data_IF_266172177647
#
_entry.id   IF_266172177647
#
_cell.length_a   1.000
_cell.length_b   1.000
_cell.length_c   1.000
_cell.angle_alpha   90.00
_cell.angle_beta   90.00
_cell.angle_gamma   90.00
#
_symmetry.space_group_name_H-M   'P 1'
#
loop_
_entity.id
_entity.type
_entity.pdbx_description
1 polymer ?
#
# COMPACT_ATOMS: atom_id res chain seq x y z
N UNK A 1 -36.32 -1.73 -39.15
CA UNK A 1 -34.89 -1.64 -38.31
C UNK A 1 -34.26 -0.61 -37.56
N UNK A 2 -34.39 -0.19 -36.52
CA UNK A 2 -33.60 1.01 -35.63
C UNK A 2 -32.54 1.08 -35.45
N UNK A 3 -31.54 1.66 -36.35
CA UNK A 3 -30.42 1.22 -35.89
C UNK A 3 -30.03 1.97 -34.54
N UNK A 4 -29.85 1.11 -33.40
CA UNK A 4 -29.47 1.75 -31.75
C UNK A 4 -28.15 2.21 -31.68
N UNK A 5 -27.27 1.78 -31.94
CA UNK A 5 -25.97 2.14 -31.71
C UNK A 5 -24.80 1.69 -32.78
N UNK A 6 -23.75 2.67 -32.94
CA UNK A 6 -22.71 2.62 -34.36
C UNK A 6 -21.41 2.75 -33.25
N UNK A 7 -20.85 1.66 -33.17
CA UNK A 7 -19.53 1.21 -32.61
C UNK A 7 -18.37 1.95 -33.54
N UNK A 8 -17.58 2.71 -33.53
CA UNK A 8 -16.49 3.30 -34.73
C UNK A 8 -15.12 2.63 -34.36
N UNK A 9 -14.52 1.70 -35.25
CA UNK A 9 -13.20 1.54 -34.57
C UNK A 9 -11.85 1.80 -34.20
N UNK A 10 -11.26 2.18 -32.92
CA UNK A 10 -10.32 2.79 -32.99
C UNK A 10 -9.28 2.22 -33.88
N UNK A 11 -8.92 0.69 -33.61
CA UNK A 11 -8.20 0.45 -34.65
C UNK A 11 -8.58 0.43 -36.19
N UNK A 12 -8.67 0.83 -37.33
CA UNK A 12 -9.12 0.61 -38.11
C UNK A 12 -9.27 -0.64 -39.16
N UNK A 13 -7.85 -1.05 -38.69
CA UNK A 13 -7.46 -2.92 -39.29
C UNK A 13 -7.73 -3.80 -38.51
N UNK A 14 -7.96 -3.71 -37.14
CA UNK A 14 -8.85 -4.40 -36.27
C UNK A 14 -10.00 -5.17 -36.79
N UNK A 15 -10.17 -6.20 -36.73
CA UNK A 15 -11.62 -6.97 -37.00
C UNK A 15 -12.50 -7.11 -36.05
N UNK A 16 -13.93 -7.32 -35.92
CA UNK A 16 -14.93 -8.11 -34.96
C UNK A 16 -14.95 -9.53 -34.97
N UNK A 17 -14.30 -10.29 -33.88
CA UNK A 17 -14.80 -12.10 -34.22
C UNK A 17 -15.58 -12.49 -33.72
N UNK A 18 -16.17 -11.55 -32.10
CA UNK A 18 -17.61 -12.27 -31.64
C UNK A 18 -18.06 -10.84 -31.05
N UNK A 19 -19.02 -10.86 -30.51
CA UNK A 19 -19.94 -10.31 -29.87
C UNK A 19 -21.10 -10.79 -28.54
N UNK A 20 -20.96 -9.93 -27.87
CA UNK A 20 -21.86 -11.09 -26.60
C UNK A 20 -22.68 -9.60 -25.63
N UNK A 21 -23.88 -9.68 -26.12
CA UNK A 21 -25.18 -9.03 -25.49
C UNK A 21 -25.15 -9.60 -23.97
N UNK A 22 -25.23 -8.47 -22.81
CA UNK A 22 -26.18 -8.90 -21.19
C UNK A 22 -27.19 -7.88 -21.63
N UNK A 23 -28.56 -8.32 -21.37
CA UNK A 23 -29.66 -8.02 -21.44
C UNK A 23 -29.53 -6.62 -19.94
N UNK A 24 -28.81 -7.38 -18.62
CA UNK A 24 -29.20 -7.47 -17.32
C UNK A 24 -29.09 -5.91 -17.10
N UNK A 25 -27.95 -5.53 -17.68
CA UNK A 25 -27.21 -4.06 -17.39
C UNK A 25 -27.10 -3.52 -19.06
N UNK A 26 -27.43 -3.76 -19.86
CA UNK A 26 -27.37 -2.89 -21.61
C UNK A 26 -25.97 -3.15 -21.43
N UNK A 27 -24.79 -3.74 -21.50
CA UNK A 27 -23.64 -4.03 -21.74
C UNK A 27 -23.39 -4.59 -22.92
N UNK A 28 -22.72 -4.65 -24.27
CA UNK A 28 -22.08 -4.99 -25.07
C UNK A 28 -21.05 -5.29 -25.01
N UNK A 29 -20.21 -6.73 -24.84
CA UNK A 29 -19.28 -7.21 -25.42
C UNK A 29 -18.75 -7.60 -26.59
N UNK A 30 -17.59 -6.82 -26.89
CA UNK A 30 -16.96 -6.92 -28.46
C UNK A 30 -15.71 -7.61 -28.39
N UNK A 31 -15.04 -9.00 -28.88
CA UNK A 31 -14.15 -9.63 -29.10
C UNK A 31 -13.59 -8.74 -29.99
N UNK A 32 -12.15 -8.30 -30.37
CA UNK A 32 -11.80 -7.86 -31.39
C UNK A 32 -10.94 -9.07 -32.02
N UNK A 33 -10.19 -8.82 -32.99
CA UNK A 33 -8.96 -9.93 -33.44
C UNK A 33 -7.36 -9.77 -32.90
N UNK A 34 -7.37 -8.10 -32.53
CA UNK A 34 -6.64 -7.62 -32.04
C UNK A 34 -6.42 -8.24 -30.55
N UNK A 35 -7.13 -8.95 -29.75
CA UNK A 35 -6.89 -9.73 -28.63
C UNK A 35 -7.87 -8.88 -27.74
N UNK A 36 -8.46 -7.62 -28.12
CA UNK A 36 -8.60 -6.63 -27.64
C UNK A 36 -10.34 -7.16 -26.73
N UNK A 37 -10.56 -6.66 -25.85
CA UNK A 37 -12.30 -7.03 -25.85
C UNK A 37 -12.96 -6.17 -24.80
N UNK A 38 -13.53 -4.93 -25.74
CA UNK A 38 -14.23 -3.85 -25.17
C UNK A 38 -15.72 -4.18 -24.52
N UNK A 39 -15.94 -3.40 -23.99
CA UNK A 39 -17.30 -3.74 -22.93
C UNK A 39 -18.23 -2.23 -23.85
N UNK A 40 -19.21 -2.02 -24.08
CA UNK A 40 -19.85 -0.90 -24.17
C UNK A 40 -21.43 -0.54 -23.62
N UNK A 41 -21.49 0.30 -23.25
CA UNK A 41 -22.97 0.68 -22.83
C UNK A 41 -23.44 0.62 -23.72
N UNK A 42 -25.01 0.47 -24.05
CA UNK A 42 -25.80 0.33 -25.50
C UNK A 42 -26.66 1.61 -25.63
N UNK A 43 -27.21 2.32 -24.14
CA UNK A 43 -27.58 2.59 -23.77
C UNK A 43 -26.93 4.32 -24.36
N UNK A 44 -26.30 4.75 -23.62
CA UNK A 44 -25.04 5.60 -23.48
C UNK A 44 -24.66 5.79 -24.75
N UNK A 45 -24.24 4.66 -25.90
CA UNK A 45 -23.31 4.40 -26.73
C UNK A 45 -21.70 4.35 -26.40
N UNK A 46 -21.65 4.26 -24.64
CA UNK A 46 -20.44 4.44 -24.39
C UNK A 46 -19.51 3.61 -24.21
N UNK A 47 -18.21 3.60 -24.43
CA UNK A 47 -16.93 2.74 -23.56
C UNK A 47 -17.51 2.57 -22.29
N UNK A 48 -16.98 1.57 -21.46
CA UNK A 48 -16.98 1.13 -19.94
C UNK A 48 -15.37 0.65 -19.60
N UNK A 49 -15.37 -0.17 -20.24
CA UNK A 49 -13.91 -0.76 -20.21
C UNK A 49 -13.11 -1.78 -21.19
N UNK A 50 -12.27 -1.87 -21.29
CA UNK A 50 -11.25 -2.57 -22.08
C UNK A 50 -10.56 -3.91 -21.17
N UNK A 51 -10.60 -5.04 -21.42
CA UNK A 51 -9.87 -5.58 -21.24
C UNK A 51 -8.79 -6.69 -22.14
N UNK A 52 -7.86 -6.94 -21.36
CA UNK A 52 -6.65 -7.14 -22.49
C UNK A 52 -6.35 -8.50 -21.36
N UNK A 53 -6.43 -9.52 -22.22
CA UNK A 53 -5.69 -11.10 -22.15
C UNK A 53 -4.99 -11.40 -22.33
N UNK A 54 -3.35 -11.85 -21.29
CA UNK A 54 -2.65 -12.31 -22.02
C UNK A 54 -2.08 -13.93 -21.57
N UNK A 55 -1.34 -14.69 -21.96
CA UNK A 55 -0.89 -15.83 -21.82
C UNK A 55 -0.36 -15.93 -20.05
N UNK A 56 -0.65 -17.26 -19.38
CA UNK A 56 -0.15 -17.77 -18.10
C UNK A 56 -1.10 -16.86 -17.17
N UNK A 57 -2.39 -16.16 -17.36
CA UNK A 57 -3.47 -15.84 -16.83
C UNK A 57 -3.46 -14.56 -16.34
N UNK A 58 -2.21 -13.45 -16.77
CA UNK A 58 -1.98 -12.45 -16.77
C UNK A 58 -3.28 -11.58 -17.57
N UNK A 59 -3.27 -10.26 -16.97
CA UNK A 59 -4.08 -9.32 -17.63
C UNK A 59 -4.40 -8.04 -17.40
N UNK A 60 -4.74 -7.20 -17.69
CA UNK A 60 -5.38 -5.98 -17.22
C UNK A 60 -6.49 -5.47 -17.64
N UNK A 61 -6.93 -4.69 -17.29
CA UNK A 61 -8.50 -3.85 -17.55
C UNK A 61 -8.04 -2.49 -17.14
N UNK A 62 -8.78 -1.36 -18.16
CA UNK A 62 -8.67 -0.06 -17.80
C UNK A 62 -10.03 0.31 -18.24
N UNK A 63 -10.41 1.48 -18.08
CA UNK A 63 -11.57 2.46 -18.09
C UNK A 63 -11.30 3.24 -19.22
N UNK A 64 -11.95 4.12 -19.50
CA UNK A 64 -11.59 5.15 -20.47
C UNK A 64 -11.28 6.52 -19.82
N UNK A 65 -11.69 6.59 -18.69
CA UNK A 65 -10.96 7.74 -17.69
C UNK A 65 -9.27 7.62 -16.90
N UNK A 66 -9.01 6.35 -17.89
CA UNK A 66 -7.38 5.93 -17.05
C UNK A 66 -7.23 4.52 -15.97
N UNK A 67 -8.32 4.38 -15.65
CA UNK A 67 -8.53 3.92 -14.08
C UNK A 67 -7.84 2.27 -14.48
N UNK A 68 -7.13 1.70 -13.64
CA UNK A 68 -6.82 0.57 -14.64
C UNK A 68 -6.62 -0.52 -12.96
N UNK A 69 -6.96 -2.08 -13.19
CA UNK A 69 -6.16 -3.14 -12.51
C UNK A 69 -5.68 -4.30 -13.41
N UNK A 70 -4.94 -4.83 -12.94
CA UNK A 70 -4.32 -6.19 -13.02
C UNK A 70 -3.65 -7.00 -12.61
N UNK A 71 -3.27 -8.06 -12.71
CA UNK A 71 -1.93 -9.14 -12.17
C UNK A 71 -0.44 -8.26 -12.06
N UNK A 72 0.21 -8.06 -10.75
CA UNK A 72 1.20 -7.72 -10.70
C UNK A 72 2.35 -7.46 -11.48
N UNK A 73 2.52 -8.94 -12.77
CA UNK A 73 3.78 -9.04 -13.68
C UNK A 73 3.01 -7.76 -15.00
N UNK A 74 1.75 -8.45 -15.40
CA UNK A 74 1.39 -7.66 -16.18
C UNK A 74 0.92 -5.92 -15.87
N UNK A 75 0.69 -5.61 -14.73
CA UNK A 75 1.03 -4.02 -14.84
C UNK A 75 2.35 -3.26 -14.89
N UNK A 76 3.25 -4.14 -14.63
CA UNK A 76 4.86 -4.08 -14.34
C UNK A 76 5.43 -4.08 -15.66
N UNK A 77 5.06 -4.85 -16.56
CA UNK A 77 6.07 -5.35 -17.90
C UNK A 77 4.98 -5.29 -19.28
N UNK A 78 4.11 -4.84 -19.35
CA UNK A 78 3.24 -5.20 -20.47
C UNK A 78 2.75 -4.22 -21.28
N UNK A 79 2.32 -3.30 -20.52
CA UNK A 79 1.70 -2.34 -20.92
C UNK A 79 2.22 -0.79 -20.90
N UNK A 80 2.03 -0.11 -21.75
CA UNK A 80 2.72 1.32 -22.05
C UNK A 80 1.68 2.56 -22.88
N UNK A 81 2.30 3.17 -22.00
CA UNK A 81 0.93 4.41 -22.32
C UNK A 81 1.80 5.30 -23.82
N UNK A 82 2.19 5.54 -24.94
CA UNK A 82 2.69 6.22 -25.76
C UNK A 82 1.79 7.43 -26.26
N UNK A 83 2.94 8.34 -25.92
CA UNK A 83 2.33 10.04 -25.99
C UNK A 83 3.46 10.48 -26.56
N UNK A 84 3.13 10.61 -28.55
CA UNK A 84 4.31 10.88 -29.09
C UNK A 84 5.26 10.21 -29.62
N UNK A 85 6.78 10.71 -28.89
CA UNK A 85 7.41 9.82 -28.67
C UNK A 85 8.23 9.28 -27.46
N UNK A 86 7.21 9.82 -26.37
CA UNK A 86 7.34 9.06 -24.75
C UNK A 86 6.81 7.89 -24.77
N UNK A 87 7.39 7.16 -24.08
CA UNK A 87 6.63 6.03 -23.32
C UNK A 87 6.88 5.68 -22.23
N UNK A 88 5.55 6.23 -21.50
CA UNK A 88 5.15 6.03 -20.07
C UNK A 88 4.99 4.64 -19.66
N UNK A 89 5.49 3.98 -18.63
CA UNK A 89 5.07 2.75 -18.14
C UNK A 89 3.98 2.70 -17.44
N UNK A 90 2.91 1.67 -17.19
CA UNK A 90 2.07 1.85 -16.37
C UNK A 90 2.80 1.87 -14.75
N UNK A 91 3.03 1.21 -14.45
CA UNK A 91 3.87 1.65 -13.22
C UNK A 91 4.35 3.16 -12.53
N UNK A 92 4.73 3.65 -13.78
CA UNK A 92 4.98 5.09 -13.64
C UNK A 92 3.69 5.92 -12.64
N UNK A 93 2.36 5.69 -13.46
CA UNK A 93 1.44 6.04 -12.99
C UNK A 93 0.60 5.34 -12.10
N UNK A 94 1.13 4.26 -11.28
CA UNK A 94 0.48 3.42 -10.29
C UNK A 94 -0.58 3.96 -9.62
N UNK A 95 0.54 5.31 -8.57
CA UNK A 95 -0.35 5.68 -7.45
C UNK A 95 -1.27 6.37 -7.74
N UNK A 96 -1.92 7.15 -8.66
CA UNK A 96 -2.58 7.85 -8.99
C UNK A 96 -4.29 7.20 -10.17
N UNK A 97 -3.75 6.11 -10.86
CA UNK A 97 -4.70 5.22 -11.68
C UNK A 97 -4.92 3.83 -11.32
N UNK A 98 -4.12 2.88 -10.58
CA UNK A 98 -4.35 1.74 -10.25
C UNK A 98 -5.70 1.82 -8.95
N UNK A 99 -6.71 1.75 -9.50
CA UNK A 99 -8.05 1.64 -8.74
C UNK A 99 -9.17 0.79 -9.29
N UNK A 100 -8.75 -0.47 -8.88
CA UNK A 100 -9.82 -1.63 -9.03
C UNK A 100 -10.54 -1.95 -8.53
N UNK A 101 -11.21 -0.59 -7.46
CA UNK A 101 -12.68 -0.39 -6.99
C UNK A 101 -13.44 0.58 -8.11
N UNK A 102 -12.66 1.46 -8.55
CA UNK A 102 -13.25 2.04 -9.85
C UNK A 102 -13.89 1.25 -11.06
N UNK A 103 -12.67 0.24 -11.37
CA UNK A 103 -12.85 -0.36 -12.16
C UNK A 103 -14.42 -1.15 -12.01
N UNK A 104 -13.79 -1.95 -10.97
CA UNK A 104 -15.19 -2.63 -10.88
C UNK A 104 -16.58 -2.17 -10.54
N UNK A 105 -16.94 -1.20 -10.25
CA UNK A 105 -17.76 0.13 -10.02
C UNK A 105 -18.07 0.77 -11.58
N UNK A 106 -17.12 0.54 -12.71
CA UNK A 106 -17.41 0.55 -14.08
C UNK A 106 -17.94 -0.49 -14.49
N UNK A 107 -17.37 -1.90 -13.83
CA UNK A 107 -17.61 -3.23 -14.59
C UNK A 107 -19.55 -3.48 -14.10
N UNK A 108 -19.89 -2.54 -13.18
CA UNK A 108 -21.35 -2.39 -12.50
C UNK A 108 -22.42 -1.51 -13.30
N UNK A 109 -21.58 -0.87 -14.36
CA UNK A 109 -22.55 0.24 -15.22
C UNK A 109 -22.46 1.69 -14.70
N UNK A 110 -21.66 1.67 -13.02
CA UNK A 110 -21.53 3.17 -12.38
C UNK A 110 -20.62 3.68 -13.18
N UNK A 111 -21.20 4.99 -12.35
CA UNK A 111 -20.26 6.43 -13.82
C UNK A 111 -19.48 6.87 -12.16
N UNK A 112 -18.21 6.78 -12.96
CA UNK A 112 -17.09 7.02 -12.33
C UNK A 112 -16.03 8.54 -12.30
N UNK A 113 -16.58 9.14 -13.29
CA UNK A 113 -16.22 10.22 -14.09
C UNK A 113 -15.91 11.50 -13.17
N UNK A 114 -16.29 11.85 -12.00
CA UNK A 114 -16.28 12.18 -10.54
C UNK A 114 -14.84 11.95 -10.22
N UNK A 115 -14.37 11.18 -9.74
CA UNK A 115 -13.01 10.62 -9.74
C UNK A 115 -11.82 10.97 -10.61
N UNK A 116 -12.14 11.31 -11.75
CA UNK A 116 -11.04 11.01 -13.12
C UNK A 116 -10.83 12.74 -12.77
N UNK A 117 -11.85 13.68 -12.22
CA UNK A 117 -11.27 14.95 -12.59
C UNK A 117 -9.60 15.35 -11.71
N UNK A 118 -8.84 16.04 -12.98
CA UNK A 118 -7.25 16.32 -12.23
C UNK A 118 -6.62 15.20 -12.69
N UNK A 119 -6.91 13.77 -12.61
CA UNK A 119 -6.30 12.54 -12.58
C UNK A 119 -6.86 11.48 -13.60
N UNK A 120 -7.63 12.29 -14.56
CA UNK A 120 -7.54 11.34 -15.79
C UNK A 120 -5.90 10.91 -16.68
N UNK A 121 -6.18 10.35 -17.74
CA UNK A 121 -4.79 9.62 -18.24
C UNK A 121 -4.50 10.98 -19.13
N UNK A 122 -5.45 12.25 -19.98
CA UNK A 122 -5.45 13.28 -20.28
C UNK A 122 -4.78 14.08 -19.35
N UNK A 123 -4.89 14.33 -18.08
CA UNK A 123 -4.89 15.28 -16.93
C UNK A 123 -3.12 14.88 -16.69
N UNK A 124 -2.53 13.19 -17.08
CA UNK A 124 -1.63 12.92 -16.68
C UNK A 124 -0.33 13.36 -17.72
N UNK A 125 -1.07 13.25 -19.03
CA UNK A 125 0.22 13.38 -19.86
C UNK A 125 0.01 14.41 -20.24
N UNK A 126 -1.12 15.36 -20.08
CA UNK A 126 -0.95 17.15 -20.13
C UNK A 126 -0.16 17.63 -18.56
N UNK A 127 0.69 16.93 -17.85
CA UNK A 127 1.23 17.07 -16.90
C UNK A 127 3.13 17.54 -16.81
N UNK A 128 2.82 16.73 -18.20
CA UNK A 128 5.06 16.38 -18.67
C UNK A 128 5.28 15.60 -17.73
N UNK A 129 6.64 15.28 -18.92
CA UNK A 129 6.98 14.25 -18.41
C UNK A 129 7.91 14.25 -17.45
N UNK A 130 8.22 12.34 -16.95
CA UNK A 130 8.91 12.70 -16.05
C UNK A 130 10.07 12.72 -15.61
N UNK A 131 10.85 13.69 -14.99
CA UNK A 131 12.14 13.36 -14.72
C UNK A 131 13.43 12.73 -14.96
N UNK A 132 14.59 12.57 -15.02
CA UNK A 132 15.24 11.13 -15.27
C UNK A 132 15.94 11.34 -14.51
N UNK A 133 16.64 9.94 -13.63
CA UNK A 133 17.09 10.28 -12.74
C UNK A 133 18.51 9.29 -12.87
N UNK A 134 19.73 9.66 -12.11
CA UNK A 134 20.59 8.90 -12.30
C UNK A 134 21.92 8.76 -11.23
N UNK A 135 22.18 7.76 -10.51
CA UNK A 135 22.90 7.34 -9.99
C UNK A 135 24.35 7.47 -10.54
N UNK A 136 25.12 8.22 -9.93
CA UNK A 136 26.55 8.17 -9.83
C UNK A 136 27.66 7.28 -9.28
N UNK A 137 27.29 6.92 -8.23
CA UNK A 137 27.75 5.64 -7.36
C UNK A 137 27.83 4.76 -8.38
N UNK A 138 29.45 3.90 -8.50
CA UNK A 138 29.96 2.82 -8.85
C UNK A 138 30.20 1.80 -8.54
N UNK A 139 30.47 1.85 -7.30
CA UNK A 139 31.44 0.65 -6.24
C UNK A 139 30.54 -0.15 -6.04
N UNK A 140 30.62 -1.87 -6.75
CA UNK A 140 29.89 -2.74 -6.52
C UNK A 140 30.53 -3.04 -4.54
N UNK A 141 31.21 -2.76 -4.18
CA UNK A 141 31.67 -3.34 -2.63
C UNK A 141 31.79 -1.85 -2.02
N UNK A 142 31.59 -1.45 -0.04
CA UNK A 142 31.79 -0.82 0.55
C UNK A 142 32.62 -1.33 1.37
N UNK A 143 33.76 -0.73 1.89
CA UNK A 143 34.47 -0.88 3.23
C UNK A 143 34.08 -0.23 4.48
N UNK A 144 32.70 0.70 3.86
CA UNK A 144 32.28 1.51 5.02
C UNK A 144 30.48 1.16 5.29
N UNK A 145 29.99 0.92 6.38
CA UNK A 145 28.33 0.57 6.08
C UNK A 145 27.97 1.83 6.03
N UNK A 146 28.45 3.52 6.37
CA UNK A 146 27.80 4.64 5.81
C UNK A 146 28.28 5.12 4.54
N UNK A 147 27.31 5.19 3.64
CA UNK A 147 28.11 5.67 2.13
C UNK A 147 27.21 7.19 2.02
N UNK A 148 27.84 7.68 1.18
CA UNK A 148 27.08 8.87 0.54
C UNK A 148 26.36 8.22 -1.15
N UNK A 149 25.54 8.53 -0.93
CA UNK A 149 24.46 8.13 -2.30
C UNK A 149 24.44 9.41 -3.34
N UNK A 150 25.61 9.65 -4.31
CA UNK A 150 25.28 10.46 -5.12
C UNK A 150 24.47 10.88 -6.33
N UNK A 151 23.27 11.16 -6.51
CA UNK A 151 22.65 11.39 -8.05
C UNK A 151 22.60 12.37 -8.32
N UNK A 152 22.01 12.75 -9.28
CA UNK A 152 21.35 13.55 -10.35
C UNK A 152 19.62 13.12 -10.75
N UNK A 153 19.07 14.47 -10.77
CA UNK A 153 17.81 14.87 -11.70
C UNK A 153 17.68 15.73 -12.30
N UNK A 154 17.51 15.14 -13.71
CA UNK A 154 17.23 16.20 -14.96
C UNK A 154 15.80 16.47 -15.25
N UNK A 155 15.50 17.80 -15.16
CA UNK A 155 14.02 17.64 -15.72
C UNK A 155 13.89 17.12 -17.32
N UNK A 156 12.85 17.45 -17.51
CA UNK A 156 12.74 16.50 -18.76
C UNK A 156 11.23 16.79 -19.95
N UNK A 157 10.92 18.54 -18.91
CA UNK A 157 10.18 19.55 -19.60
C UNK A 157 8.30 18.86 -18.54
N UNK A 158 8.34 18.32 -17.47
CA UNK A 158 7.72 18.07 -16.54
C UNK A 158 8.08 18.93 -15.63
N UNK A 159 9.25 19.28 -15.11
CA UNK A 159 9.87 19.79 -14.16
C UNK A 159 10.01 18.52 -13.06
N UNK A 160 10.86 19.06 -11.61
CA UNK A 160 10.83 18.02 -10.69
C UNK A 160 10.29 18.33 -9.39
N UNK A 161 9.41 17.22 -9.40
CA UNK A 161 9.18 17.00 -8.24
C UNK A 161 9.46 16.40 -6.79
N UNK A 162 8.73 15.48 -6.19
CA UNK A 162 9.59 14.62 -5.27
C UNK A 162 10.62 13.71 -5.49
N UNK A 163 11.39 13.58 -4.73
CA UNK A 163 12.11 12.29 -4.64
C UNK A 163 12.07 10.97 -4.22
N UNK A 164 12.25 9.80 -4.43
CA UNK A 164 11.96 8.84 -3.38
C UNK A 164 13.45 7.69 -3.53
N UNK A 165 14.54 7.53 -2.37
CA UNK A 165 14.95 6.60 -2.51
C UNK A 165 14.35 5.47 -1.88
N UNK A 166 15.21 3.97 -1.99
CA UNK A 166 14.68 3.28 -1.63
C UNK A 166 15.94 2.26 -0.71
N UNK A 167 16.01 1.75 0.09
CA UNK A 167 17.15 0.86 0.46
C UNK A 167 16.82 -0.90 0.88
N UNK A 168 16.48 -1.45 0.18
CA UNK A 168 16.12 -3.11 0.51
C UNK A 168 14.86 -2.81 0.68
N UNK A 169 14.18 -2.09 -0.29
CA UNK A 169 12.50 -1.85 -0.33
C UNK A 169 12.22 -0.94 0.25
N UNK A 170 12.30 -0.84 1.47
CA UNK A 170 12.08 0.70 2.37
C UNK A 170 12.12 2.05 1.69
N UNK A 171 11.06 2.90 2.15
CA UNK A 171 11.18 4.08 0.81
C UNK A 171 11.58 4.94 1.93
N UNK A 172 12.78 5.75 1.67
CA UNK A 172 13.08 6.78 1.91
C UNK A 172 12.56 8.08 1.41
N UNK A 173 11.92 9.04 1.56
CA UNK A 173 11.34 10.04 1.12
C UNK A 173 12.10 11.07 0.82
N UNK A 174 12.58 11.56 0.03
CA UNK A 174 13.25 13.09 -0.12
C UNK A 174 12.46 14.00 -0.92
N UNK A 175 12.22 15.01 0.11
CA UNK A 175 11.10 15.73 0.23
C UNK A 175 11.10 17.33 -0.76
N UNK A 176 12.37 17.49 -1.33
CA UNK A 176 12.45 18.71 -2.11
C UNK A 176 12.20 18.60 -3.50
N UNK A 177 10.98 19.75 -3.54
CA UNK A 177 11.39 20.30 -5.55
C UNK A 177 12.14 21.22 -5.32
N UNK A 178 13.00 20.88 -6.43
CA UNK A 178 14.01 22.08 -7.34
C UNK A 178 12.87 22.67 -8.61
N UNK A 179 13.55 23.58 -8.46
CA UNK A 179 13.17 24.58 -9.37
C UNK A 179 14.29 24.69 -11.14
N UNK A 180 15.39 23.95 -10.39
CA UNK A 180 16.34 23.62 -11.14
C UNK A 180 16.16 22.99 -12.05
N UNK A 181 16.61 22.66 -13.58
CA UNK A 181 16.56 22.10 -14.79
C UNK A 181 17.62 20.77 -14.35
N UNK A 182 18.42 20.95 -13.91
CA UNK A 182 19.83 19.45 -12.82
C UNK A 182 19.44 19.86 -11.49
N UNK A 183 18.87 19.04 -10.67
CA UNK A 183 19.34 19.11 -9.36
C UNK A 183 20.60 18.25 -9.02
N UNK A 184 21.25 17.95 -8.04
CA UNK A 184 22.29 17.22 -7.46
C UNK A 184 22.24 17.17 -6.41
N UNK A 185 22.20 14.82 -5.52
CA UNK A 185 21.85 15.01 -4.41
C UNK A 185 22.99 14.37 -3.89
N UNK A 186 23.60 14.65 -2.70
CA UNK A 186 24.20 13.49 -2.16
C UNK A 186 23.33 13.81 -0.70
N UNK A 187 23.04 11.80 -0.27
CA UNK A 187 22.02 11.61 0.59
C UNK A 187 23.10 10.31 1.36
N UNK A 188 22.89 10.72 2.94
CA UNK A 188 23.81 9.34 3.80
C UNK A 188 22.65 8.08 3.80
N UNK A 189 23.32 7.20 3.63
CA UNK A 189 22.85 5.38 3.73
C UNK A 189 23.61 4.57 4.62
N UNK A 190 22.95 4.14 5.07
CA UNK A 190 23.54 3.14 6.06
C UNK A 190 23.49 1.97 5.76
N UNK A 191 24.23 0.78 5.17
CA UNK A 191 23.91 -0.52 4.62
C UNK A 191 23.84 -1.46 5.88
N UNK A 192 23.06 -2.55 5.09
CA UNK A 192 22.75 -3.66 5.82
C UNK A 192 24.16 -4.65 5.51
N UNK A 193 23.88 -6.11 6.15
CA UNK A 193 25.50 -6.86 6.03
C UNK A 193 25.21 -7.31 4.96
N UNK A 194 25.53 -7.64 3.91
CA UNK A 194 25.66 -8.64 2.37
C UNK A 194 24.84 -7.17 1.54
N UNK A 195 24.29 -7.86 0.39
CA UNK A 195 23.85 -7.11 -0.61
C UNK A 195 22.77 -6.15 -0.30
N UNK A 196 23.11 -4.74 -0.87
CA UNK A 196 22.03 -3.91 -0.38
C UNK A 196 21.64 -3.13 -1.93
N UNK A 197 20.45 -3.34 -2.24
CA UNK A 197 19.81 -3.00 -3.77
C UNK A 197 19.30 -1.46 -3.53
N UNK A 198 19.45 -0.37 -3.95
CA UNK A 198 18.99 0.77 -3.95
C UNK A 198 18.26 1.75 -4.77
N UNK A 199 16.91 1.98 -5.09
CA UNK A 199 16.69 2.55 -5.74
C UNK A 199 16.28 4.21 -5.55
N UNK A 200 16.61 4.87 -7.05
CA UNK A 200 16.50 6.34 -6.82
C UNK A 200 15.09 6.42 -8.12
N UNK A 201 13.89 6.93 -7.43
CA UNK A 201 13.02 7.73 -8.86
C UNK A 201 12.87 9.00 -7.98
N UNK A 202 11.90 10.04 -9.48
CA UNK A 202 11.96 11.14 -9.01
C UNK A 202 10.27 11.29 -9.93
N UNK A 203 9.27 12.56 -8.77
CA UNK A 203 7.81 12.25 -9.90
C UNK A 203 8.30 14.18 -10.87
N UNK A 204 7.33 14.06 -11.84
CA UNK A 204 7.31 15.19 -12.61
C UNK A 204 6.89 16.53 -11.16
N UNK A 205 6.95 17.60 -11.75
CA UNK A 205 6.07 18.96 -10.67
C UNK A 205 5.19 18.90 -9.84
N UNK A 206 3.98 18.15 -11.11
CA UNK A 206 2.55 17.98 -10.47
C UNK A 206 2.59 16.52 -9.74
N UNK A 207 3.59 16.12 -9.24
CA UNK A 207 3.10 15.00 -8.88
C UNK A 207 2.47 13.46 -9.15
N UNK A 208 2.89 13.45 -10.75
CA UNK A 208 1.52 12.79 -11.14
C UNK A 208 2.26 11.55 -12.01
N UNK A 209 3.53 11.44 -12.48
CA UNK A 209 4.60 10.75 -13.45
C UNK A 209 5.68 10.32 -12.93
N UNK A 210 5.92 9.22 -11.95
CA UNK A 210 7.20 8.69 -11.57
C UNK A 210 8.21 8.34 -12.46
N UNK A 211 9.67 8.68 -12.41
CA UNK A 211 10.52 8.53 -13.54
C UNK A 211 10.81 6.90 -13.59
N UNK A 212 11.14 6.21 -14.25
CA UNK A 212 11.94 5.47 -14.26
C UNK A 212 12.55 4.53 -13.04
N UNK A 213 13.41 4.00 -12.14
CA UNK A 213 13.73 3.97 -11.07
C UNK A 213 15.19 3.57 -11.17
N UNK A 214 16.64 4.38 -11.06
CA UNK A 214 17.94 4.23 -11.20
C UNK A 214 17.68 3.67 -10.26
N UNK A 215 18.97 1.96 -10.51
CA UNK A 215 19.07 0.89 -9.62
C UNK A 215 20.70 1.00 -9.16
N UNK A 216 21.37 0.91 -8.19
CA UNK A 216 22.66 0.38 -7.59
C UNK A 216 22.26 -0.23 -6.69
N UNK A 217 23.52 -1.34 -6.64
CA UNK A 217 24.04 -2.29 -5.76
C UNK A 217 25.02 -2.43 -5.13
N UNK A 218 25.01 -2.66 -3.97
CA UNK A 218 26.77 -2.66 -3.09
C UNK A 218 26.59 -3.97 -2.22
N UNK A 219 27.69 -4.19 -2.10
CA UNK A 219 27.60 -5.48 -0.60
C UNK A 219 28.47 -4.27 0.40
N UNK A 220 28.13 -4.34 1.73
CA UNK A 220 29.33 -4.22 2.75
C UNK A 220 29.40 -5.87 3.58
N UNK A 221 30.31 -5.88 3.83
CA UNK A 221 30.97 -7.53 4.90
C UNK A 221 31.25 -7.03 6.01
N UNK A 222 30.46 -5.86 6.41
CA UNK A 222 31.33 -6.10 8.05
C UNK A 222 30.93 -6.64 8.74
N UNK A 223 31.27 -6.76 9.95
CA UNK A 223 30.49 -7.42 11.41
C UNK A 223 28.95 -7.06 11.86
N UNK A 224 28.49 -8.14 11.74
CA UNK A 224 26.76 -8.06 11.99
C UNK A 224 26.47 -8.08 13.98
N UNK A 225 25.81 -6.48 14.31
CA UNK A 225 25.84 -6.63 15.35
C UNK A 225 24.39 -7.32 15.35
N UNK A 226 23.51 -7.80 16.44
CA UNK A 226 22.87 -8.68 16.64
C UNK A 226 21.67 -7.53 17.18
N UNK A 227 20.26 -7.62 16.54
CA UNK A 227 19.59 -6.71 16.58
C UNK A 227 18.91 -5.90 17.46
N UNK A 228 18.31 -4.80 17.88
CA UNK A 228 17.52 -4.41 19.01
C UNK A 228 15.92 -4.36 18.13
N UNK A 229 15.11 -4.59 19.25
CA UNK A 229 13.71 -4.59 18.87
C UNK A 229 12.97 -3.34 19.42
N UNK A 230 11.74 -2.61 18.28
CA UNK A 230 11.64 -1.69 18.81
C UNK A 230 9.65 -2.05 18.31
N UNK A 231 8.68 -1.95 19.12
CA UNK A 231 7.67 -2.08 19.17
C UNK A 231 6.93 -0.79 19.30
N UNK A 232 6.00 -0.38 18.21
CA UNK A 232 5.25 0.68 18.55
C UNK A 232 4.23 0.24 18.85
N UNK A 233 3.10 -0.12 19.86
CA UNK A 233 2.10 -0.50 20.24
C UNK A 233 1.11 0.89 20.06
N UNK A 234 -0.41 0.77 19.57
CA UNK A 234 -1.10 1.72 19.52
C UNK A 234 -2.37 1.32 19.75
N UNK A 235 -3.62 1.70 20.29
CA UNK A 235 -4.88 1.29 20.62
C UNK A 235 -5.72 2.45 21.42
N UNK A 236 -7.01 2.40 20.43
CA UNK A 236 -8.26 3.43 20.68
C UNK A 236 -9.01 2.38 21.46
N UNK A 237 -10.09 3.07 22.32
CA UNK A 237 -11.12 2.31 22.97
C UNK A 237 -12.11 3.20 22.74
N UNK A 238 -11.68 4.23 23.40
CA UNK A 238 -12.65 5.87 23.74
C UNK A 238 -12.35 7.05 22.92
N UNK A 239 -12.88 7.11 21.83
CA UNK A 239 -13.07 8.45 20.43
C UNK A 239 -13.68 9.62 21.63
N UNK A 240 -13.38 10.53 21.22
CA UNK A 240 -14.49 11.73 21.72
C UNK A 240 -15.06 12.22 21.08
N UNK A 241 -15.36 11.20 19.64
CA UNK A 241 -17.10 11.04 19.45
C UNK A 241 -17.37 9.33 19.94
N UNK A 242 -18.44 9.70 20.58
CA UNK A 242 -19.25 9.16 21.46
C UNK A 242 -19.25 7.55 20.54
N UNK A 243 -19.85 8.11 18.94
CA UNK A 243 -20.25 6.74 18.45
C UNK A 243 -19.24 5.42 18.16
N UNK A 244 -18.13 6.01 18.12
CA UNK A 244 -16.93 5.07 17.95
C UNK A 244 -16.15 4.44 18.75
N UNK A 245 -16.96 4.58 20.35
CA UNK A 245 -16.40 3.81 20.90
C UNK A 245 -16.11 2.34 20.57
N UNK A 246 -14.77 1.84 20.79
CA UNK A 246 -14.69 0.34 20.78
C UNK A 246 -14.25 -0.37 22.03
N UNK A 247 -14.17 -1.75 22.58
CA UNK A 247 -13.78 -2.62 23.40
C UNK A 247 -12.61 -3.37 23.83
N UNK A 248 -12.34 -3.43 22.63
CA UNK A 248 -11.03 -4.52 22.55
C UNK A 248 -10.09 -3.83 21.81
N UNK A 249 -9.89 -2.55 21.17
CA UNK A 249 -8.37 -2.75 20.38
C UNK A 249 -7.46 -2.06 21.16
N UNK A 250 -7.49 -1.79 22.84
CA UNK A 250 -6.65 -1.27 23.84
C UNK A 250 -6.01 -2.83 24.42
N UNK A 251 -6.97 -3.52 24.71
CA UNK A 251 -6.69 -4.46 25.46
C UNK A 251 -5.62 -5.69 24.30
N UNK A 252 -6.08 -5.23 22.90
CA UNK A 252 -5.59 -5.81 21.89
C UNK A 252 -4.01 -5.22 21.68
N UNK A 253 -4.15 -3.92 21.77
CA UNK A 253 -2.74 -3.44 21.86
C UNK A 253 -1.82 -3.80 23.22
N UNK A 254 -2.31 -4.38 24.11
CA UNK A 254 -1.69 -4.63 25.53
C UNK A 254 -1.37 -5.88 25.28
N UNK A 255 -1.93 -6.60 24.50
CA UNK A 255 -1.82 -8.23 24.78
C UNK A 255 -0.42 -8.33 23.80
N UNK A 256 -0.19 -7.44 22.45
CA UNK A 256 0.78 -7.78 21.65
C UNK A 256 2.02 -7.03 22.40
N UNK A 257 1.88 -5.46 23.02
CA UNK A 257 3.06 -5.40 23.63
C UNK A 257 3.21 -6.42 25.21
N UNK A 258 2.72 -6.84 25.62
CA UNK A 258 2.88 -8.31 26.46
C UNK A 258 3.94 -9.06 26.34
N UNK A 259 3.33 -9.96 25.27
CA UNK A 259 4.01 -10.83 24.47
C UNK A 259 5.53 -10.26 24.05
N UNK A 260 6.08 -9.23 23.36
CA UNK A 260 6.65 -8.92 23.02
C UNK A 260 7.60 -8.28 24.11
N UNK A 261 7.25 -7.89 25.14
CA UNK A 261 7.96 -7.33 26.75
C UNK A 261 8.48 -8.75 26.99
N UNK A 262 8.84 -10.19 26.62
CA UNK A 262 9.05 -11.01 27.11
C UNK A 262 10.75 -10.74 26.43
N UNK A 263 11.61 -10.58 26.87
CA UNK A 263 13.31 -10.48 26.52
C UNK A 263 13.36 -11.65 25.47
N UNK A 264 13.48 -11.32 24.28
CA UNK A 264 13.90 -12.39 23.41
C UNK A 264 14.82 -12.31 23.35
N UNK A 265 16.02 -12.96 23.77
CA UNK A 265 17.38 -13.17 24.26
C UNK A 265 18.33 -13.71 23.16
N UNK A 266 17.38 -14.27 22.57
CA UNK A 266 18.07 -15.61 21.32
C UNK A 266 18.04 -14.50 19.58
N UNK A 267 16.90 -13.29 19.53
CA UNK A 267 16.66 -13.23 18.28
C UNK A 267 17.68 -11.57 18.96
N UNK A 268 17.17 -10.65 19.91
CA UNK A 268 17.43 -9.26 20.33
C UNK A 268 18.39 -9.07 21.12
N UNK A 269 19.46 -8.27 21.01
CA UNK A 269 20.36 -7.81 22.11
C UNK A 269 19.01 -7.69 23.08
N UNK A 270 18.04 -6.00 22.79
CA UNK A 270 17.24 -5.82 23.53
C UNK A 270 15.79 -5.42 23.21
N UNK A 271 14.99 -5.53 23.86
CA UNK A 271 13.38 -5.27 22.76
C UNK A 271 12.95 -3.98 23.79
N UNK A 272 12.26 -2.91 23.41
CA UNK A 272 12.37 -1.90 23.29
C UNK A 272 10.67 -1.47 23.22
N UNK A 273 9.63 -1.23 24.16
CA UNK A 273 8.38 -0.96 23.74
C UNK A 273 7.72 0.16 24.17
N UNK A 274 7.32 0.85 23.06
CA UNK A 274 6.56 2.26 23.36
C UNK A 274 4.61 1.84 22.68
N UNK A 275 4.08 2.44 24.08
CA UNK A 275 2.68 2.69 23.79
C UNK A 275 1.68 3.70 23.66
N UNK A 276 1.10 3.58 22.81
CA UNK A 276 -0.13 5.15 22.60
C UNK A 276 -1.60 4.34 22.91
N UNK A 277 -2.17 5.11 24.09
CA UNK A 277 -3.69 4.42 24.23
C UNK A 277 -4.38 5.39 24.41
N UNK A 278 -6.08 5.50 23.77
CA UNK A 278 -6.90 6.21 24.03
C UNK A 278 -6.48 8.06 23.76
N UNK A 279 -6.51 8.73 24.62
CA UNK A 279 -6.33 10.30 24.37
C UNK A 279 -5.61 10.54 23.65
N UNK A 280 -3.90 9.65 24.28
CA UNK A 280 -3.02 9.55 23.63
C UNK A 280 -2.63 9.54 22.05
N UNK A 281 -3.52 8.60 21.57
CA UNK A 281 -3.51 8.63 20.14
C UNK A 281 -4.09 9.89 19.29
N UNK A 282 -3.21 10.81 19.40
CA UNK A 282 -3.82 11.81 18.20
C UNK A 282 -2.43 11.94 16.79
N UNK A 283 -3.26 12.40 15.95
CA UNK A 283 -2.08 13.05 14.77
C UNK A 283 -0.61 13.51 15.11
N UNK A 284 -0.08 14.61 15.78
CA UNK A 284 0.49 15.10 17.04
C UNK A 284 1.22 13.76 17.53
N UNK A 285 0.72 13.15 18.06
CA UNK A 285 1.61 12.26 19.59
C UNK A 285 2.40 11.03 18.74
N UNK A 286 1.51 10.80 17.38
CA UNK A 286 1.98 9.45 16.75
C UNK A 286 3.53 10.02 16.01
N UNK A 287 2.91 11.55 15.48
CA UNK A 287 4.18 11.60 14.82
C UNK A 287 5.88 12.53 15.70
N UNK A 288 5.61 12.73 16.89
CA UNK A 288 6.32 13.11 17.73
C UNK A 288 6.75 11.79 18.32
N UNK A 289 5.98 10.23 18.23
CA UNK A 289 6.38 9.01 18.93
C UNK A 289 7.46 8.60 17.82
N UNK A 290 7.07 8.71 16.15
CA UNK A 290 7.72 8.24 15.30
C UNK A 290 9.40 8.92 15.13
N UNK A 291 9.19 10.62 15.95
CA UNK A 291 10.20 11.33 15.70
C UNK A 291 11.18 10.88 16.51
N UNK A 292 10.66 10.61 17.91
CA UNK A 292 11.82 9.85 18.68
C UNK A 292 12.44 8.94 18.31
N UNK A 293 11.27 7.70 17.85
CA UNK A 293 11.67 5.91 17.65
C UNK A 293 12.99 6.93 16.57
N UNK A 294 12.94 7.70 15.90
CA UNK A 294 13.78 7.44 14.78
C UNK A 294 15.36 8.14 14.93
N UNK A 295 15.69 8.58 16.35
CA UNK A 295 16.75 8.84 16.88
C UNK A 295 17.64 7.57 17.38
N UNK A 296 16.67 6.71 17.34
CA UNK A 296 17.20 5.34 18.04
C UNK A 296 17.73 4.16 17.65
N UNK A 297 16.45 4.04 16.29
CA UNK A 297 16.47 2.87 15.53
C UNK A 297 17.69 2.68 14.58
N UNK A 298 18.77 1.60 14.51
CA UNK A 298 19.46 1.90 13.25
C UNK A 298 19.01 0.89 11.95
N UNK A 299 19.82 0.78 11.44
CA UNK A 299 19.51 -0.14 10.18
C UNK A 299 19.61 -1.72 10.55
N UNK A 300 19.68 -1.80 11.25
CA UNK A 300 20.23 -3.71 11.24
C UNK A 300 19.16 -4.14 12.59
N UNK A 301 18.80 -2.79 12.92
CA UNK A 301 17.29 -3.17 13.88
C UNK A 301 15.57 -3.83 13.61
N UNK A 302 15.07 -3.98 14.41
CA UNK A 302 13.68 -4.73 13.84
C UNK A 302 12.51 -3.31 14.31
N UNK A 303 11.61 -2.97 13.15
CA UNK A 303 10.72 -2.01 13.80
C UNK A 303 9.67 -3.15 13.43
N UNK A 304 8.54 -2.96 14.88
CA UNK A 304 6.73 -3.54 14.74
C UNK A 304 6.26 -2.74 15.27
N UNK A 305 5.29 -2.17 14.53
CA UNK A 305 3.96 -1.06 14.14
C UNK A 305 2.75 -1.85 14.32
N UNK A 306 2.49 -2.14 15.69
CA UNK A 306 0.89 -2.69 15.96
C UNK A 306 -0.42 -1.31 16.20
N UNK A 307 -1.38 -1.06 15.31
CA UNK A 307 -2.42 -0.26 15.19
C UNK A 307 -3.88 -0.78 15.54
N UNK A 308 -4.32 -0.76 16.57
CA UNK A 308 -5.67 -1.41 16.97
C UNK A 308 -6.58 0.04 16.89
N UNK A 309 -8.39 -0.11 16.06
CA UNK A 309 -9.17 1.24 16.37
C UNK A 309 -9.69 1.24 14.69
N UNK A 310 -10.23 2.15 14.45
CA UNK A 310 -11.21 2.59 13.30
C UNK A 310 -10.01 3.17 12.20
N UNK A 311 -9.95 2.43 11.14
CA UNK A 311 -9.69 2.98 9.81
C UNK A 311 -10.87 2.85 8.83
N UNK A 312 -10.49 3.82 7.52
CA UNK A 312 -11.29 4.05 7.04
C UNK A 312 -10.92 4.18 5.52
N UNK A 313 -11.26 3.47 4.19
CA UNK A 313 -10.78 4.22 2.81
C UNK A 313 -11.91 5.70 2.88
N UNK A 314 -11.68 6.61 2.04
CA UNK A 314 -11.72 7.77 2.20
C UNK A 314 -11.44 7.53 0.51
N UNK A 315 -13.06 8.38 0.38
CA UNK A 315 -13.48 8.82 -1.39
C UNK A 315 -12.17 9.32 -2.17
N UNK A 316 -11.01 9.90 -1.71
CA UNK A 316 -10.08 9.55 -2.36
C UNK A 316 -8.53 8.34 -2.94
N UNK A 317 -10.01 7.48 -2.15
CA UNK A 317 -9.08 6.01 -2.41
C UNK A 317 -7.51 6.07 -1.47
N UNK A 318 -7.44 6.70 -0.49
CA UNK A 318 -6.35 6.33 0.65
C UNK A 318 -6.68 6.09 1.46
N UNK A 319 -6.06 4.94 2.35
CA UNK A 319 -6.68 4.34 3.94
C UNK A 319 -6.11 6.20 4.83
N UNK A 320 -7.16 6.17 5.55
CA UNK A 320 -7.27 7.05 6.86
C UNK A 320 -7.17 6.40 8.49
N UNK A 321 -6.67 6.08 9.24
CA UNK A 321 -6.86 6.16 10.61
C UNK A 321 -7.40 6.87 11.18
N UNK A 322 -8.20 6.68 12.27
CA UNK A 322 -8.94 7.08 12.78
C UNK A 322 -8.29 7.68 14.42
N UNK A 323 -8.01 8.96 14.83
CA UNK A 323 -7.29 9.13 15.85
C UNK A 323 -8.35 9.43 16.65
N UNK A 324 -7.67 9.35 18.37
CA UNK A 324 -8.99 9.49 19.26
C UNK A 324 -9.34 10.80 19.90
N UNK A 325 -9.16 11.92 18.77
CA UNK A 325 -9.91 13.41 19.29
C UNK A 325 -10.40 13.69 18.09
N UNK A 326 -10.63 12.32 17.07
CA UNK A 326 -11.77 12.82 16.18
C UNK A 326 -12.85 13.34 16.17
N UNK A 327 -13.94 13.88 15.42
CA UNK A 327 -15.22 14.21 15.14
C UNK A 327 -15.58 14.18 14.04
N UNK A 328 -16.74 12.97 13.98
CA UNK A 328 -17.19 13.20 12.48
C UNK A 328 -18.48 14.09 12.60
N UNK A 329 -18.19 14.94 11.34
CA UNK A 329 -19.21 15.90 10.90
C UNK A 329 -19.65 15.80 9.51
N UNK A 330 -18.58 15.36 8.51
CA UNK A 330 -18.57 15.18 7.11
C UNK A 330 -17.84 13.98 6.82
N UNK A 331 -17.94 13.41 5.72
CA UNK A 331 -17.14 13.07 5.15
C UNK A 331 -15.18 13.34 5.39
N UNK A 332 -15.75 14.30 4.26
CA UNK A 332 -15.03 15.78 4.35
C UNK A 332 -13.47 15.51 5.81
N UNK A 333 -14.44 15.61 6.48
CA UNK A 333 -13.15 15.18 8.30
C UNK A 333 -12.59 14.15 8.12
N UNK A 334 -12.81 13.05 7.59
CA UNK A 334 -11.60 11.90 7.41
C UNK A 334 -10.35 12.31 6.68
N UNK A 335 -10.64 13.17 5.95
CA UNK A 335 -9.14 14.11 5.07
C UNK A 335 -8.50 14.83 6.43
N UNK A 336 -9.18 15.61 6.27
CA UNK A 336 -8.90 16.64 7.45
C UNK A 336 -8.27 16.50 8.75
N UNK A 337 -8.78 15.56 9.67
CA UNK A 337 -8.97 15.03 10.82
C UNK A 337 -7.79 13.87 11.11
N UNK A 338 -7.86 12.80 9.90
CA UNK A 338 -7.54 11.66 10.03
C UNK A 338 -6.01 11.46 10.04
N UNK A 339 -5.44 10.50 10.14
CA UNK A 339 -4.09 10.26 9.70
C UNK A 339 -3.71 9.35 8.83
N UNK A 340 -3.21 10.16 7.50
CA UNK A 340 -3.58 9.97 6.00
C UNK A 340 -2.33 9.07 5.52
N UNK A 341 -2.84 8.19 4.71
CA UNK A 341 -1.51 7.33 3.86
C UNK A 341 -0.31 8.33 4.04
N UNK A 342 -0.50 9.56 3.40
CA UNK A 342 0.30 10.63 3.43
C UNK A 342 1.28 10.73 5.36
N UNK A 343 0.64 10.80 6.04
CA UNK A 343 0.98 10.98 7.05
C UNK A 343 1.88 9.81 7.50
N UNK A 344 1.05 8.31 7.37
CA UNK A 344 1.45 7.34 7.88
C UNK A 344 2.76 6.82 6.96
N UNK A 345 2.92 7.07 5.48
CA UNK A 345 4.19 7.04 4.64
C UNK A 345 5.83 8.12 5.56
N UNK A 346 5.28 9.05 5.76
CA UNK A 346 6.14 10.37 6.19
C UNK A 346 6.67 9.79 7.78
N UNK A 347 6.00 9.50 8.49
CA UNK A 347 5.95 9.34 9.45
C UNK A 347 7.18 7.35 9.56
N UNK A 348 6.50 6.53 9.11
CA UNK A 348 7.38 5.46 8.63
C UNK A 348 8.57 5.71 7.96
N UNK A 349 9.29 7.00 6.94
CA UNK A 349 9.82 6.88 5.94
C UNK A 349 11.34 7.05 7.29
N UNK A 350 10.63 8.20 8.44
CA UNK A 350 11.86 8.47 9.55
C UNK A 350 12.60 7.35 10.12
N UNK A 351 11.65 5.79 10.07
CA UNK A 351 12.48 4.72 10.83
C UNK A 351 13.52 4.19 9.90
N UNK A 352 14.59 4.22 10.27
CA UNK A 352 15.86 3.26 9.99
C UNK A 352 15.89 2.38 9.54
N UNK A 353 15.07 0.95 10.07
CA UNK A 353 15.00 0.07 10.30
C UNK A 353 15.11 -0.65 8.97
N UNK A 354 15.91 -1.50 8.45
CA UNK A 354 15.13 -2.38 7.44
C UNK A 354 14.54 -3.43 7.24
N UNK A 355 14.58 -3.80 8.47
CA UNK A 355 13.43 -5.44 8.70
C UNK A 355 12.34 -4.61 9.43
N UNK A 356 10.82 -4.66 8.78
CA UNK A 356 10.28 -3.71 9.37
C UNK A 356 8.44 -4.33 9.45
N UNK A 357 7.89 -3.98 10.04
CA UNK A 357 6.36 -5.01 9.92
C UNK A 357 4.95 -4.18 10.40
N UNK A 358 4.51 -3.60 9.75
CA UNK A 358 2.96 -2.93 10.03
C UNK A 358 1.90 -4.00 10.03
N UNK A 359 1.13 -3.83 11.12
CA UNK A 359 -0.14 -4.75 11.29
C UNK A 359 -1.37 -3.56 12.14
N UNK A 360 -2.21 -3.86 11.12
CA UNK A 360 -3.36 -2.80 10.93
C UNK A 360 -4.33 -3.95 11.55
N UNK A 361 -4.68 -3.68 12.75
CA UNK A 361 -6.09 -4.42 13.50
C UNK A 361 -6.98 -2.82 13.47
N UNK A 362 -7.48 -2.77 12.48
CA UNK A 362 -8.57 -1.52 12.01
C UNK A 362 -9.48 -2.61 11.10
N UNK A 363 -10.87 -1.82 11.86
CA UNK A 363 -12.58 -2.45 11.24
C UNK A 363 -12.14 -1.22 10.12
N UNK A 364 -12.77 -1.36 8.55
CA UNK A 364 -13.34 -0.42 8.26
C UNK A 364 -14.79 0.07 8.31
N UNK A 365 -14.99 0.70 9.57
CA UNK A 365 -15.80 1.22 10.43
C UNK A 365 -17.00 1.99 9.15
N UNK A 366 -18.09 0.79 9.20
CA UNK A 366 -19.35 1.00 8.47
C UNK A 366 -19.71 2.14 8.94
N UNK A 367 -19.70 2.99 10.16
CA UNK A 367 -19.81 3.79 11.18
C UNK A 367 -19.86 5.45 10.66
N UNK A 368 -18.83 5.69 9.54
CA UNK A 368 -19.76 6.77 8.77
C UNK A 368 -19.82 6.26 7.24
N UNK A 369 -20.62 5.39 7.23
CA UNK A 369 -21.16 5.55 5.46
C UNK A 369 -22.55 5.63 5.88
N UNK A 370 -23.55 6.14 5.87
CA UNK A 370 -24.72 6.13 6.17
C UNK A 370 -25.28 5.82 4.74
N UNK A 371 -24.54 5.94 3.71
CA UNK A 371 -25.36 6.05 2.32
C UNK A 371 -24.50 4.48 1.87
N UNK A 372 -25.52 3.27 2.29
CA UNK A 372 -25.78 2.12 1.50
C UNK A 372 -25.38 2.12 -0.47
N UNK A 373 -25.10 3.38 -0.76
CA UNK A 373 -24.87 3.03 -2.16
C UNK A 373 -23.55 3.42 -2.77
N UNK A 374 -22.50 3.83 -2.08
CA UNK A 374 -21.33 4.46 -2.48
C UNK A 374 -19.80 3.58 -1.81
N UNK A 375 -19.62 2.14 -1.60
CA UNK A 375 -18.09 1.94 -1.42
C UNK A 375 -17.04 2.27 -2.62
N UNK A 376 -16.52 3.01 -1.61
CA UNK A 376 -15.59 3.16 -1.99
C UNK A 376 -14.09 2.26 -3.11
N UNK A 377 -12.42 2.75 -2.59
CA UNK A 377 -11.96 1.41 -3.22
C UNK A 377 -12.07 0.37 -2.49
N UNK A 378 -11.55 -0.58 -3.08
CA UNK A 378 -10.61 -1.86 -1.71
C UNK A 378 -10.11 -1.55 -0.99
N UNK A 379 -10.37 -2.19 0.45
CA UNK A 379 -9.42 -1.71 1.50
C UNK A 379 -8.23 -2.38 1.47
N UNK A 380 -8.22 -3.37 0.76
CA UNK A 380 -7.00 -4.25 0.21
C UNK A 380 -6.19 -3.57 -1.11
N UNK A 381 -6.80 -2.66 -1.82
CA UNK A 381 -6.19 -1.94 -2.56
C UNK A 381 -5.33 -0.08 -1.97
N UNK A 382 -6.09 -0.12 -1.13
CA UNK A 382 -5.41 1.05 -0.45
C UNK A 382 -4.33 0.44 0.82
N UNK A 383 -4.14 -0.89 0.89
CA UNK A 383 -3.40 -1.37 1.83
C UNK A 383 -1.95 -1.78 0.86
N UNK A 384 -2.34 -2.45 -0.18
CA UNK A 384 -1.21 -2.11 -1.37
C UNK A 384 -0.88 -1.19 -1.41
N UNK A 385 -1.77 -0.16 -1.56
CA UNK A 385 -0.76 1.06 -1.55
C UNK A 385 -0.21 1.94 -0.69
N UNK A 386 -0.30 1.74 0.34
CA UNK A 386 0.17 2.16 1.61
C UNK A 386 1.56 1.57 1.42
N UNK A 387 1.17 0.10 1.60
CA UNK A 387 2.56 -0.80 1.83
C UNK A 387 3.42 -0.33 0.65
N UNK A 388 3.11 -0.47 -0.53
CA UNK A 388 4.03 0.09 -1.69
C UNK A 388 4.84 1.57 -1.66
N UNK A 389 3.69 2.26 -0.60
CA UNK A 389 4.34 3.71 -0.74
C UNK A 389 5.08 3.89 0.63
N UNK A 390 5.42 2.88 1.32
CA UNK A 390 6.09 2.86 2.79
C UNK A 390 7.51 1.75 2.78
N UNK A 391 7.37 0.39 1.72
CA UNK A 391 8.00 -0.36 1.32
C UNK A 391 8.29 -1.38 2.85
N UNK A 392 7.39 -1.45 3.50
CA UNK A 392 7.23 -2.20 4.98
C UNK A 392 6.10 -3.32 4.96
N UNK A 393 6.44 -4.59 4.86
CA UNK A 393 5.69 -5.49 5.27
C UNK A 393 4.79 -5.13 6.02
N UNK A 394 3.32 -5.28 5.69
CA UNK A 394 2.38 -5.00 6.19
C UNK A 394 1.19 -6.20 6.39
N UNK A 395 0.52 -6.17 7.27
CA UNK A 395 -0.87 -7.27 7.62
C UNK A 395 -2.26 -6.64 8.36
N UNK A 396 -3.28 -6.71 7.69
CA UNK A 396 -4.52 -6.29 7.77
C UNK A 396 -5.22 -7.07 8.41
N UNK A 397 -6.10 -6.80 9.38
CA UNK A 397 -7.16 -7.82 10.31
C UNK A 397 -7.99 -8.27 8.78
N UNK A 398 -8.82 -7.10 8.52
CA UNK A 398 -9.70 -7.74 7.39
C UNK A 398 -9.73 -7.23 6.26
N UNK A 399 -9.98 -7.82 5.23
CA UNK A 399 -10.23 -7.20 3.69
C UNK A 399 -11.39 -6.62 3.35
N UNK A 400 -11.84 -6.21 2.23
CA UNK A 400 -12.65 -5.19 1.73
C UNK A 400 -14.31 -5.57 2.35
N UNK A 401 -14.93 -4.59 2.87
CA UNK A 401 -16.37 -4.35 3.57
C UNK A 401 -16.82 -5.51 4.68
N UNK A 402 -15.23 -6.03 4.95
CA UNK A 402 -15.76 -6.85 6.53
C UNK A 402 -15.25 -6.56 7.64
N UNK A 403 -15.98 -6.56 8.95
CA UNK A 403 -15.87 -5.83 10.20
C UNK A 403 -14.97 -7.04 10.94
N UNK A 404 -13.67 -6.49 11.15
CA UNK A 404 -13.15 -7.49 12.22
C UNK A 404 -13.71 -7.60 13.15
N UNK A 405 -13.53 -9.07 13.39
CA UNK A 405 -14.46 -9.51 14.65
C UNK A 405 -14.18 -9.55 16.19
N UNK A 406 -15.14 -8.82 17.03
CA UNK A 406 -14.59 -8.74 17.93
C UNK A 406 -15.25 -9.72 19.31
N UNK A 407 -14.86 -10.01 20.15
CA UNK A 407 -15.03 -10.94 21.34
C UNK A 407 -14.79 -11.77 21.26
N UNK A 408 -13.87 -12.56 20.63
CA UNK A 408 -13.06 -13.83 21.40
C UNK A 408 -12.06 -13.78 22.10
N UNK A 409 -12.52 -14.71 22.71
CA UNK A 409 -11.70 -14.94 23.89
C UNK A 409 -11.45 -13.63 25.03
N UNK A 410 -11.88 -13.05 24.78
CA UNK A 410 -11.65 -11.18 25.29
C UNK A 410 -10.55 -10.46 24.29
N UNK A 411 -10.60 -10.81 23.02
CA UNK A 411 -9.84 -10.20 22.14
C UNK A 411 -10.26 -9.86 20.96
N UNK A 412 -10.22 -8.97 20.10
CA UNK A 412 -10.16 -8.95 18.78
C UNK A 412 -9.93 -10.38 17.83
N UNK A 413 -10.70 -11.28 17.28
CA UNK A 413 -10.09 -12.53 16.56
C UNK A 413 -8.81 -12.56 16.00
N UNK A 414 -8.67 -11.26 14.93
CA UNK A 414 -7.15 -11.56 14.35
C UNK A 414 -6.04 -11.24 15.28
N UNK A 415 -6.62 -10.27 16.53
CA UNK A 415 -5.03 -10.16 17.62
C UNK A 415 -5.31 -11.51 18.17
N UNK A 416 -6.25 -12.48 18.90
CA UNK A 416 -6.23 -13.25 19.64
C UNK A 416 -5.30 -14.84 18.95
N UNK A 417 -5.30 -14.33 17.66
CA UNK A 417 -4.80 -15.55 16.19
C UNK A 417 -3.29 -14.98 16.07
N UNK A 418 -2.89 -14.12 16.12
CA UNK A 418 -1.66 -13.25 16.14
C UNK A 418 -0.82 -13.39 17.41
N UNK A 419 -1.62 -13.53 18.71
CA UNK A 419 -0.59 -13.75 19.77
C UNK A 419 -0.55 -15.14 19.88
N UNK A 420 -1.63 -16.16 19.72
CA UNK A 420 -1.42 -17.66 19.46
C UNK A 420 -0.03 -18.26 18.38
N UNK A 421 -0.09 -17.64 17.29
CA UNK A 421 0.70 -17.77 16.47
C UNK A 421 2.33 -17.25 16.70
N UNK A 422 2.25 -16.31 17.91
CA UNK A 422 3.89 -15.85 18.26
C UNK A 422 3.81 -17.06 19.65
N UNK A 423 2.79 -17.47 20.22
CA UNK A 423 3.47 -18.51 21.30
C UNK A 423 3.68 -19.96 20.51
N UNK A 424 3.85 -20.53 19.59
CA UNK A 424 4.51 -21.38 18.78
C UNK A 424 3.82 -21.74 18.20
N UNK A 425 2.12 -21.68 17.63
CA UNK A 425 1.69 -22.15 16.74
C UNK A 425 2.21 -21.51 15.04
N UNK A 426 2.63 -20.89 15.22
CA UNK A 426 3.02 -20.17 13.36
C UNK A 426 4.52 -21.34 13.43
N UNK A 427 5.07 -21.44 14.19
CA UNK A 427 6.36 -22.09 14.17
C UNK A 427 6.19 -23.61 13.47
N UNK A 428 5.54 -23.77 12.20
CA UNK A 428 5.79 -24.77 10.69
C UNK A 428 6.62 -26.04 10.81
N UNK A 429 8.36 -25.36 10.94
CA UNK A 429 8.89 -26.03 10.70
C UNK A 429 9.97 -26.54 11.68
N UNK A 430 9.50 -26.26 12.79
CA UNK A 430 10.04 -26.47 14.60
C UNK A 430 11.65 -25.94 14.39
N UNK A 431 11.82 -25.12 14.26
CA UNK A 431 13.44 -24.28 14.31
C UNK A 431 13.61 -23.31 15.86
N UNK A 432 12.31 -23.64 16.66
CA UNK A 432 12.29 -21.91 17.37
C UNK A 432 12.32 -21.13 17.09
N UNK A 433 11.81 -20.59 15.92
CA UNK A 433 11.93 -19.07 15.27
C UNK A 433 10.66 -18.94 14.73
N UNK A 434 9.98 -17.97 14.96
CA UNK A 434 9.23 -18.10 13.73
C UNK A 434 8.97 -16.47 13.27
N UNK A 435 8.81 -16.54 12.00
CA UNK A 435 9.75 -16.34 10.98
C UNK A 435 7.98 -15.22 9.94
N UNK A 436 8.41 -14.31 9.61
CA UNK A 436 7.18 -13.37 9.10
C UNK A 436 6.03 -14.48 7.58
N UNK A 437 7.30 -15.15 7.48
CA UNK A 437 5.91 -15.87 6.23
C UNK A 437 5.57 -16.73 7.18
N UNK A 438 6.29 -17.64 8.06
CA UNK A 438 4.87 -18.79 8.55
C UNK A 438 3.97 -17.85 9.89
N UNK A 439 4.04 -16.63 10.33
CA UNK A 439 3.19 -15.83 11.25
C UNK A 439 2.30 -15.50 10.09
N UNK A 440 2.52 -14.96 9.06
CA UNK A 440 1.15 -14.44 8.16
C UNK A 440 0.50 -15.98 7.75
N UNK A 441 0.99 -16.77 7.04
CA UNK A 441 0.43 -18.10 6.74
C UNK A 441 -0.59 -18.62 7.81
N UNK A 442 0.31 -18.41 9.06
CA UNK A 442 -0.69 -19.13 10.08
C UNK A 442 -2.17 -18.12 10.59
N UNK A 443 -1.87 -17.18 10.40
CA UNK A 443 -2.84 -15.70 10.47
C UNK A 443 -3.99 -16.29 9.08
N UNK A 444 -3.65 -16.41 8.16
CA UNK A 444 -3.93 -16.40 6.86
C UNK A 444 -4.90 -17.64 6.45
N UNK A 445 -4.62 -18.44 7.49
CA UNK A 445 -5.38 -19.62 7.39
C UNK A 445 -6.43 -20.03 8.86
N UNK A 446 -5.65 -19.52 10.44
CA UNK A 446 -6.99 -19.40 11.37
C UNK A 446 -7.68 -18.60 11.77
N UNK A 447 -7.26 -17.56 11.28
CA UNK A 447 -8.62 -16.03 11.38
C UNK A 447 -9.95 -16.10 10.21
N UNK A 448 -10.10 -17.13 8.97
CA UNK A 448 -10.96 -17.29 8.55
C UNK A 448 -11.68 -18.73 9.12
N UNK A 449 -11.28 -19.95 9.33
CA UNK A 449 -11.51 -20.57 10.19
C UNK A 449 -12.51 -20.61 11.72
N UNK A 450 -11.78 -19.72 12.01
CA UNK A 450 -11.76 -19.26 13.87
C UNK A 450 -13.17 -18.14 13.48
N UNK A 451 -13.71 -17.43 12.16
CA UNK A 451 -14.42 -16.64 12.21
C UNK A 451 -15.48 -17.54 11.61
N UNK A 452 -15.30 -18.48 10.73
CA UNK A 452 -16.59 -19.22 10.21
C UNK A 452 -17.26 -20.36 11.06
N UNK A 453 -16.14 -20.52 11.86
CA UNK A 453 -16.66 -21.78 12.79
C UNK A 453 -17.65 -20.66 13.53
N UNK A 454 -17.40 -19.91 14.55
CA UNK A 454 -17.76 -18.79 15.55
C UNK A 454 -18.94 -18.01 15.43
N UNK A 455 -18.93 -17.39 13.57
CA UNK A 455 -20.23 -16.24 13.38
C UNK A 455 -20.65 -16.92 11.74
N UNK A 456 -20.07 -17.93 11.17
CA UNK A 456 -20.92 -18.46 10.26
C UNK A 456 -20.54 -17.69 9.08
N UNK A 457 -19.24 -16.42 9.24
CA UNK A 457 -18.61 -15.98 7.80
C UNK A 457 -17.20 -15.57 8.38
N UNK A 458 -16.80 -15.74 7.01
CA UNK A 458 -15.49 -15.53 6.92
C UNK A 458 -14.40 -14.14 7.25
N UNK A 459 -13.66 -13.95 8.09
CA UNK A 459 -13.09 -12.63 8.20
C UNK A 459 -11.78 -13.17 7.11
N UNK A 460 -11.07 -12.08 6.41
CA UNK A 460 -9.96 -12.98 5.19
C UNK A 460 -8.77 -11.38 5.72
N UNK A 461 -8.29 -11.99 6.31
CA UNK A 461 -7.13 -10.99 6.13
C UNK A 461 -6.05 -10.84 5.14
N UNK A 462 -5.34 -9.32 4.60
CA UNK A 462 -4.69 -9.30 3.89
C UNK A 462 -3.60 -8.88 4.07
N UNK A 463 -2.41 -9.28 3.34
CA UNK A 463 -0.68 -9.20 3.68
C UNK A 463 -0.16 -8.81 2.08
N UNK A 464 0.68 -7.84 2.46
CA UNK A 464 1.63 -7.58 1.64
C UNK A 464 3.26 -7.58 2.45
N UNK A 465 4.23 -8.82 2.16
CA UNK A 465 4.84 -9.00 2.73
C UNK A 465 5.96 -8.02 2.20
N UNK A 466 5.84 -7.53 0.73
CA UNK A 466 6.99 -7.30 0.23
C UNK A 466 8.32 -8.65 -0.10
N UNK A 467 9.20 -8.26 0.01
CA UNK A 467 10.31 -9.77 -0.45
C UNK A 467 11.11 -9.36 1.14
N UNK A 468 10.65 -9.18 1.95
CA UNK A 468 10.92 -9.41 3.53
C UNK A 468 10.27 -11.01 4.17
N UNK A 469 11.33 -11.41 4.59
CA UNK A 469 11.13 -12.53 5.41
C UNK A 469 12.11 -12.50 6.43
N UNK A 470 12.01 -12.58 7.91
CA UNK A 470 13.04 -12.75 8.93
C UNK A 470 12.32 -12.73 10.15
N UNK A 471 12.66 -13.69 11.33
CA UNK A 471 12.35 -13.90 12.33
C UNK A 471 12.11 -12.93 12.94
N UNK A 472 10.77 -13.03 13.29
CA UNK A 472 10.20 -11.77 14.50
C UNK A 472 10.19 -12.48 16.37
N UNK A 473 9.80 -13.25 16.40
CA UNK A 473 10.01 -14.13 17.68
C UNK A 473 10.88 -15.66 17.62
N UNK A 474 11.62 -16.02 18.88
CA UNK A 474 11.67 -17.15 19.01
C UNK A 474 11.25 -17.37 20.29
N UNK A 475 10.93 -18.82 20.56
CA UNK A 475 10.34 -19.43 21.35
C UNK A 475 11.70 -19.73 22.78
#
# INVERSE_FOLDING_TARGET
TKLLLKIKKDNPIAGFENVAFNPRNNLLTVFQDDGLIKVWNIETGKLQYTFIPFEESEYITYTPEGFFTGTEWATKNLVYLVDGLDIIELDQMYDKLYRPDLVAAKLQGKDISAYAKGISLSDIAASGVAPAVNILNKNSTSQSRDIMLDFSVTDKGGGIGSVNITLNGRVIRVSDRSKNSVAQYSWPLSLSRGENTITVSAYNDAEKIESVKSVYKVSWQGKEEKPELYVLAVGINQYRDKSLQLNYAVPDAQAVQKKFSVQNTKLYNAVHIECLFDSDVTKKNISKKFSELSLRIKTDDVFILYVAGHGTVHKDGDYYFIPADFRYKSEDEISLSGVSKTDLTKNLSLINASKSLVILDTCNSGAFISDKGQRGMSEKTAIDRLSRATGHATIVAAGDSQSAMEGYNGHGLFTYVLVEGLNGKADTNKDGFITLTELSNYIDNEVPNLSYEKWGYEQIPQRDLGKQDFPIYAE
#
